data_IF_689117182889
#
_entry.id   IF_689117182889
#
_cell.length_a   1.000
_cell.length_b   1.000
_cell.length_c   1.000
_cell.angle_alpha   90.00
_cell.angle_beta   90.00
_cell.angle_gamma   90.00
#
_symmetry.space_group_name_H-M   'P 1'
#
loop_
_entity.id
_entity.type
_entity.pdbx_description
1 polymer ?
#
# COMPACT_ATOMS: atom_id res chain seq x y z
N UNK A 1 81.94 0.47 30.92
CA UNK A 1 82.60 2.23 30.89
C UNK A 1 81.67 3.31 30.30
N UNK A 2 81.29 3.99 31.24
CA UNK A 2 80.73 5.85 31.15
C UNK A 2 79.81 5.95 30.07
N UNK A 3 78.85 6.44 30.52
CA UNK A 3 78.57 7.44 31.73
C UNK A 3 77.32 8.13 30.43
N UNK A 4 76.07 8.55 31.14
CA UNK A 4 75.68 9.67 31.66
C UNK A 4 75.61 10.99 30.85
N UNK A 5 74.20 10.73 30.98
CA UNK A 5 74.04 12.31 30.65
C UNK A 5 72.15 12.81 30.57
N UNK A 6 71.16 12.43 31.44
CA UNK A 6 70.70 13.42 31.79
C UNK A 6 70.32 14.81 30.76
N UNK A 7 69.54 15.17 30.45
CA UNK A 7 68.34 16.37 30.56
C UNK A 7 67.10 16.56 29.78
N UNK A 8 65.79 16.40 30.66
CA UNK A 8 65.17 17.67 30.29
C UNK A 8 64.38 18.33 29.42
N UNK A 9 63.26 17.77 30.10
CA UNK A 9 61.50 18.41 30.05
C UNK A 9 61.09 19.26 28.79
N UNK A 10 60.59 18.91 28.02
CA UNK A 10 59.18 19.75 27.42
C UNK A 10 57.88 18.88 27.44
N UNK A 11 57.54 19.81 28.28
CA UNK A 11 55.68 19.48 27.72
C UNK A 11 55.38 19.70 26.34
N UNK A 12 54.49 19.21 25.68
CA UNK A 12 54.04 19.43 24.89
C UNK A 12 52.59 18.61 24.93
N UNK A 13 51.43 19.66 25.49
CA UNK A 13 50.21 19.04 25.51
C UNK A 13 49.12 19.85 24.07
N UNK A 14 49.14 18.50 23.08
CA UNK A 14 48.23 18.50 22.36
C UNK A 14 47.22 17.91 22.70
N UNK A 15 46.12 19.15 22.86
CA UNK A 15 44.63 18.80 23.12
C UNK A 15 44.19 18.18 21.67
N UNK A 16 43.69 17.18 22.28
CA UNK A 16 42.58 16.16 21.38
C UNK A 16 41.44 17.80 21.22
N UNK A 17 41.21 17.47 20.02
CA UNK A 17 40.05 18.33 19.43
C UNK A 17 39.21 17.16 19.42
N UNK A 18 38.05 17.65 20.28
CA UNK A 18 37.09 16.88 20.01
C UNK A 18 36.18 17.81 19.64
N UNK A 19 36.00 17.76 17.84
CA UNK A 19 35.33 18.46 17.19
C UNK A 19 33.75 18.15 17.73
N UNK A 20 33.42 19.46 18.77
CA UNK A 20 31.88 18.90 19.40
C UNK A 20 31.25 19.92 17.91
N UNK A 21 30.10 18.62 17.22
CA UNK A 21 29.40 19.63 16.00
C UNK A 21 28.33 20.01 17.26
N UNK A 22 27.85 21.28 17.08
CA UNK A 22 27.28 22.13 17.40
C UNK A 22 25.86 21.43 16.87
N UNK A 23 25.35 21.17 17.39
CA UNK A 23 23.60 20.88 17.35
C UNK A 23 22.78 22.78 17.75
N UNK A 24 23.15 23.43 16.68
CA UNK A 24 22.35 24.87 17.12
C UNK A 24 21.06 24.34 17.04
N UNK A 25 20.85 24.58 17.93
CA UNK A 25 19.53 24.66 18.43
C UNK A 25 19.24 26.14 18.49
N UNK A 26 18.57 26.32 17.33
CA UNK A 26 18.18 27.60 16.93
C UNK A 26 16.91 27.86 17.51
N UNK A 27 16.64 28.27 18.75
CA UNK A 27 15.54 29.36 19.25
C UNK A 27 13.89 28.96 18.84
N UNK A 28 13.89 28.12 19.63
CA UNK A 28 11.75 28.45 19.42
C UNK A 28 11.46 29.57 20.12
N UNK A 29 11.61 30.90 19.00
CA UNK A 29 10.74 31.87 18.99
C UNK A 29 9.18 31.72 19.02
N UNK A 30 8.68 31.97 20.47
CA UNK A 30 7.25 32.46 20.56
C UNK A 30 6.95 33.04 20.14
N UNK A 31 5.87 32.96 19.05
CA UNK A 31 4.58 33.31 19.38
C UNK A 31 3.70 32.90 17.99
N UNK A 32 2.57 32.28 18.69
CA UNK A 32 1.36 32.01 17.80
C UNK A 32 1.23 32.38 16.56
N UNK A 33 1.48 31.81 15.39
CA UNK A 33 0.90 31.90 14.22
C UNK A 33 0.74 30.73 13.81
N UNK A 34 -0.58 29.69 14.26
CA UNK A 34 -1.20 28.52 13.35
C UNK A 34 -1.56 29.36 11.69
N UNK A 35 -0.70 30.49 10.91
CA UNK A 35 -1.49 30.08 9.79
C UNK A 35 -1.21 29.10 8.96
N UNK A 36 -2.97 28.93 8.59
CA UNK A 36 -3.35 27.55 8.36
C UNK A 36 -2.26 26.98 6.78
N UNK A 37 -1.91 25.12 7.39
CA UNK A 37 -1.23 25.33 6.42
C UNK A 37 -2.06 24.87 5.46
N UNK A 38 -2.25 25.41 4.36
CA UNK A 38 -2.67 25.28 3.07
C UNK A 38 -1.71 23.45 2.92
N UNK A 39 -2.82 22.55 2.90
CA UNK A 39 -2.31 21.57 2.85
C UNK A 39 -1.30 21.38 1.69
N UNK A 40 0.33 20.85 1.96
CA UNK A 40 0.87 20.11 1.04
C UNK A 40 -0.05 18.86 1.10
N UNK A 41 -0.67 18.51 -0.32
CA UNK A 41 -0.98 17.67 -0.65
C UNK A 41 -0.22 16.73 -0.73
N UNK A 42 0.50 15.65 -0.18
CA UNK A 42 1.33 14.56 -0.39
C UNK A 42 0.77 13.69 -0.90
N UNK A 43 0.96 13.55 -2.53
CA UNK A 43 0.69 12.63 -3.58
C UNK A 43 0.44 10.94 -3.13
N UNK A 44 1.43 10.74 -2.15
CA UNK A 44 2.04 9.65 -2.03
C UNK A 44 1.01 9.35 -0.53
N UNK A 45 0.45 10.26 0.16
CA UNK A 45 -0.66 9.43 1.36
C UNK A 45 -1.76 8.37 0.33
N UNK A 46 -1.65 7.41 1.71
CA UNK A 46 -2.85 6.06 0.67
C UNK A 46 -3.52 6.50 2.15
N UNK A 47 -5.01 6.65 1.76
CA UNK A 47 -5.87 5.99 3.03
C UNK A 47 -6.13 4.81 2.96
N UNK A 48 -6.84 4.73 4.00
CA UNK A 48 -7.06 2.91 4.68
C UNK A 48 -8.43 3.16 4.50
N UNK A 49 -9.51 4.31 5.13
CA UNK A 49 -10.66 4.55 4.99
C UNK A 49 -10.97 5.66 4.32
N UNK A 50 -12.10 5.86 3.60
CA UNK A 50 -12.32 7.21 3.46
C UNK A 50 -13.63 7.30 1.94
N UNK A 51 -14.23 8.47 2.69
CA UNK A 51 -15.94 9.21 2.53
C UNK A 51 -16.24 8.21 1.69
N UNK A 52 -15.93 8.17 0.61
CA UNK A 52 -16.27 7.90 -0.69
C UNK A 52 -15.26 6.69 -1.51
N UNK A 53 -15.38 5.34 -1.18
CA UNK A 53 -14.47 4.46 -1.59
C UNK A 53 -14.42 4.68 -3.30
N UNK A 54 -13.17 4.02 -3.94
CA UNK A 54 -13.04 3.57 -4.65
C UNK A 54 -13.90 2.25 -5.73
N UNK A 55 -14.68 3.25 -6.87
CA UNK A 55 -15.41 2.02 -7.59
C UNK A 55 -14.55 1.48 -8.67
N UNK A 56 -15.29 -0.09 -8.98
CA UNK A 56 -15.29 -0.16 -10.34
C UNK A 56 -15.61 0.55 -12.05
N UNK A 57 -15.45 0.75 -12.65
CA UNK A 57 -16.22 1.62 -13.68
C UNK A 57 -17.50 0.94 -14.03
N UNK A 58 -18.24 1.14 -13.80
CA UNK A 58 -19.98 0.40 -14.19
C UNK A 58 -19.85 -0.35 -13.45
N UNK A 59 -19.35 0.00 -11.96
CA UNK A 59 -20.40 -0.89 -10.64
C UNK A 59 -19.90 -2.48 -10.47
N UNK A 60 -20.73 -2.95 -9.90
CA UNK A 60 -20.31 -4.14 -8.95
C UNK A 60 -20.36 -5.06 -10.32
N UNK A 61 -21.63 -4.76 -11.42
CA UNK A 61 -22.17 -5.91 -12.31
C UNK A 61 -20.95 -5.99 -13.40
N UNK A 62 -20.78 -4.55 -14.06
CA UNK A 62 -19.82 -4.14 -14.34
C UNK A 62 -17.87 -5.47 -14.26
N UNK A 63 -17.81 -4.96 -12.72
CA UNK A 63 -16.82 -5.98 -12.17
C UNK A 63 -16.86 -7.03 -12.40
N UNK A 64 -18.24 -7.71 -11.70
CA UNK A 64 -18.49 -9.23 -12.23
C UNK A 64 -18.22 -9.43 -13.31
N UNK A 65 -18.75 -8.82 -14.68
CA UNK A 65 -18.67 -9.48 -15.85
C UNK A 65 -17.17 -9.56 -16.43
N UNK A 66 -16.43 -8.23 -15.88
CA UNK A 66 -15.01 -8.14 -15.68
C UNK A 66 -14.24 -9.72 -15.23
N UNK A 67 -14.72 -10.08 -14.24
CA UNK A 67 -13.93 -11.42 -13.68
C UNK A 67 -14.47 -12.37 -14.03
N UNK A 68 -16.15 -12.63 -14.61
CA UNK A 68 -16.24 -13.95 -15.24
C UNK A 68 -15.20 -13.99 -16.85
N UNK A 69 -14.88 -13.19 -17.68
CA UNK A 69 -14.45 -12.75 -19.26
C UNK A 69 -13.01 -13.24 -18.43
N UNK A 70 -12.25 -12.58 -17.33
CA UNK A 70 -11.11 -12.34 -17.76
C UNK A 70 -10.10 -13.80 -16.74
N UNK A 71 -10.95 -13.85 -15.88
CA UNK A 71 -10.28 -14.89 -14.88
C UNK A 71 -10.26 -16.55 -15.37
N UNK A 72 -9.30 -16.80 -15.41
CA UNK A 72 -9.28 -18.28 -15.72
C UNK A 72 -8.58 -19.20 -14.95
N UNK A 73 -9.20 -19.71 -14.43
CA UNK A 73 -8.94 -21.28 -13.05
C UNK A 73 -7.59 -22.00 -13.83
N UNK A 74 -6.55 -21.77 -12.56
CA UNK A 74 -5.42 -22.31 -13.47
C UNK A 74 -5.70 -24.08 -13.47
N UNK A 75 -4.67 -24.85 -14.74
CA UNK A 75 -5.28 -26.10 -14.70
C UNK A 75 -4.31 -27.12 -13.09
N UNK A 76 -3.26 -26.50 -12.73
CA UNK A 76 -3.06 -27.67 -11.33
C UNK A 76 -3.96 -27.01 -10.12
N UNK A 77 -4.80 -25.80 -9.98
CA UNK A 77 -5.56 -25.75 -8.95
C UNK A 77 -6.60 -26.95 -9.45
N UNK A 78 -7.08 -26.81 -10.51
CA UNK A 78 -8.46 -27.65 -11.13
C UNK A 78 -7.97 -29.61 -10.64
N UNK A 79 -6.78 -29.58 -11.40
CA UNK A 79 -6.39 -30.77 -11.06
C UNK A 79 -6.29 -31.85 -9.61
N UNK A 80 -5.70 -30.50 -8.98
CA UNK A 80 -5.73 -30.75 -6.93
C UNK A 80 -6.89 -30.73 -6.60
N UNK A 81 -7.73 -30.03 -6.85
CA UNK A 81 -9.05 -29.35 -6.38
C UNK A 81 -8.83 -28.39 -5.27
N UNK A 82 -8.01 -27.50 -5.56
CA UNK A 82 -8.09 -26.60 -4.83
C UNK A 82 -9.59 -25.56 -5.38
N UNK A 83 -10.26 -25.10 -3.79
CA UNK A 83 -10.94 -24.13 -3.87
C UNK A 83 -10.81 -23.36 -2.87
N UNK A 84 -11.66 -22.16 -3.32
CA UNK A 84 -11.20 -20.93 -1.95
C UNK A 84 -11.51 -19.19 -2.49
N UNK A 85 -11.14 -18.95 -1.55
CA UNK A 85 -10.68 -17.19 -1.48
C UNK A 85 -9.68 -16.82 -1.71
N UNK A 86 -9.13 -16.33 -2.77
CA UNK A 86 -7.62 -15.08 -2.90
C UNK A 86 -8.46 -13.68 -1.82
N UNK A 87 -7.65 -13.47 -1.00
CA UNK A 87 -7.84 -12.49 -0.63
C UNK A 87 -6.28 -10.90 -0.75
N UNK A 88 -6.79 -9.95 -2.39
CA UNK A 88 -6.17 -9.20 -2.44
C UNK A 88 -5.82 -7.94 -2.13
N UNK A 89 -4.88 -6.91 -1.62
CA UNK A 89 -4.97 -5.77 -1.12
C UNK A 89 -4.32 -4.99 -2.75
N UNK A 90 -4.47 -3.83 -2.67
CA UNK A 90 -3.99 -3.03 -3.74
C UNK A 90 -4.82 -1.27 -2.93
N UNK A 91 -3.65 -0.41 -4.28
CA UNK A 91 -4.13 0.88 -4.19
C UNK A 91 -4.79 1.37 -5.09
N UNK A 92 -5.57 2.01 -4.74
CA UNK A 92 -6.44 2.97 -6.28
C UNK A 92 -5.90 4.38 -6.09
N UNK A 93 -5.00 4.58 -7.27
CA UNK A 93 -4.48 6.33 -7.30
C UNK A 93 -5.49 7.11 -7.77
N UNK A 94 -5.29 8.65 -7.24
CA UNK A 94 -6.62 9.55 -7.97
C UNK A 94 -6.74 9.72 -9.49
N UNK A 95 -5.48 8.85 -10.08
CA UNK A 95 -5.75 8.81 -11.60
C UNK A 95 -6.38 7.57 -11.92
N UNK A 96 -6.98 6.85 -10.86
CA UNK A 96 -7.85 5.42 -11.04
C UNK A 96 -7.17 4.13 -11.39
N UNK A 97 -5.54 3.95 -11.26
CA UNK A 97 -5.00 3.35 -11.56
C UNK A 97 -4.84 2.31 -10.36
N UNK A 98 -4.64 1.02 -10.53
CA UNK A 98 -3.93 0.31 -9.34
C UNK A 98 -2.38 -0.11 -9.20
N UNK A 99 -2.26 0.12 -8.11
CA UNK A 99 -0.59 -0.45 -7.56
C UNK A 99 -0.52 -0.60 -6.58
N UNK A 100 0.78 -1.72 -5.93
CA UNK A 100 0.98 -2.27 -4.90
C UNK A 100 -0.18 -3.60 -5.02
N UNK A 101 -0.24 -4.14 -5.51
CA UNK A 101 -0.87 -5.17 -6.05
C UNK A 101 -0.16 -6.06 -5.07
N UNK A 102 -1.21 -6.76 -4.11
CA UNK A 102 -0.03 -8.01 -3.02
C UNK A 102 -1.36 -9.16 -2.45
N UNK A 103 -1.05 -10.15 -2.71
CA UNK A 103 -2.09 -10.77 -1.93
C UNK A 103 -1.71 -11.30 -0.54
N UNK A 104 -2.65 -10.84 -0.07
CA UNK A 104 -2.55 -11.01 1.94
C UNK A 104 -3.15 -12.40 2.16
N UNK A 105 -4.08 -13.24 1.23
CA UNK A 105 -4.26 -14.70 1.86
C UNK A 105 -4.58 -15.60 0.77
N UNK A 106 -3.48 -16.06 0.39
CA UNK A 106 -3.51 -17.21 -1.15
C UNK A 106 -4.35 -18.52 -0.88
N UNK A 107 -4.68 -19.45 -1.57
CA UNK A 107 -4.81 -20.84 -1.67
C UNK A 107 -4.26 -21.65 -2.70
N UNK A 108 -2.74 -21.01 -3.11
CA UNK A 108 -2.05 -21.72 -3.93
C UNK A 108 -2.61 -22.42 -5.32
N UNK A 109 -1.87 -23.66 -5.76
CA UNK A 109 -2.45 -23.88 -7.12
C UNK A 109 -2.39 -22.58 -8.19
N UNK A 110 -2.15 -21.93 -8.55
CA UNK A 110 -1.84 -20.91 -9.26
C UNK A 110 -3.10 -19.50 -9.26
N UNK A 111 -3.70 -19.94 -8.34
CA UNK A 111 -5.06 -19.09 -8.22
C UNK A 111 -4.58 -17.43 -7.46
N UNK A 112 -3.50 -17.90 -6.97
CA UNK A 112 -2.78 -16.01 -6.41
C UNK A 112 -2.66 -15.75 -7.62
N UNK A 113 -1.50 -16.03 -7.65
CA UNK A 113 -1.07 -15.23 -9.21
C UNK A 113 -1.66 -14.95 -10.51
N UNK A 114 -3.10 -15.39 -10.44
CA UNK A 114 -4.41 -15.83 -11.59
C UNK A 114 -5.11 -14.10 -11.00
N UNK A 115 -5.19 -14.24 -9.69
CA UNK A 115 -6.16 -13.04 -9.12
C UNK A 115 -5.66 -11.70 -9.45
N UNK A 116 -3.92 -11.66 -9.12
CA UNK A 116 -3.17 -10.32 -9.63
C UNK A 116 -3.57 -9.97 -11.00
N UNK A 117 -2.89 -11.10 -11.74
CA UNK A 117 -3.21 -11.20 -13.22
C UNK A 117 -4.45 -10.26 -14.01
N UNK A 118 -5.44 -10.81 -13.11
CA UNK A 118 -7.21 -10.33 -13.54
C UNK A 118 -7.19 -9.14 -13.45
N UNK A 119 -6.18 -8.75 -11.71
CA UNK A 119 -6.47 -7.36 -11.31
C UNK A 119 -5.80 -6.23 -12.40
N UNK A 120 -4.23 -6.99 -12.98
CA UNK A 120 -3.50 -6.18 -13.85
C UNK A 120 -3.85 -5.63 -14.89
N UNK A 121 -5.03 -6.55 -15.46
CA UNK A 121 -5.97 -6.28 -16.49
C UNK A 121 -7.00 -5.40 -16.18
N UNK A 122 -7.49 -5.03 -15.29
CA UNK A 122 -8.68 -4.39 -14.89
C UNK A 122 -8.62 -2.95 -15.29
N UNK A 123 -9.84 -2.10 -16.16
CA UNK A 123 -9.45 -0.57 -16.08
C UNK A 123 -9.10 0.15 -15.61
N UNK A 124 -8.86 1.58 -15.73
CA UNK A 124 -8.77 2.27 -14.68
C UNK A 124 -10.04 2.54 -13.95
N UNK A 125 -9.66 2.65 -12.67
CA UNK A 125 -11.32 2.71 -11.48
C UNK A 125 -11.26 3.59 -11.49
N UNK A 126 -12.74 4.19 -10.49
CA UNK A 126 -12.61 5.37 -9.99
C UNK A 126 -12.79 5.90 -8.84
N UNK A 127 -11.59 6.60 -8.71
CA UNK A 127 -10.66 7.40 -7.34
C UNK A 127 -11.45 7.50 -6.47
N UNK A 128 -11.56 6.85 -5.18
CA UNK A 128 -11.93 7.53 -3.52
C UNK A 128 -11.84 8.96 -3.50
N UNK A 129 -12.63 9.13 -2.62
CA UNK A 129 -12.95 10.69 -1.67
C UNK A 129 -12.85 10.70 -0.49
N UNK A 130 -12.11 12.08 -0.37
CA UNK A 130 -12.06 12.55 1.09
C UNK A 130 -12.02 13.65 1.15
N UNK A 131 -13.32 14.12 1.73
CA UNK A 131 -13.43 15.87 1.99
C UNK A 131 -14.05 16.35 0.44
N UNK A 132 -14.45 15.67 -0.46
CA UNK A 132 -14.71 16.09 -1.87
C UNK A 132 -13.30 16.07 -2.88
N UNK A 133 -12.03 15.63 -2.42
CA UNK A 133 -11.09 15.54 -2.98
C UNK A 133 -10.56 14.02 -3.65
N UNK A 134 -10.26 13.49 -4.27
CA UNK A 134 -9.55 12.58 -4.92
C UNK A 134 -8.38 12.01 -3.93
N UNK A 135 -8.60 10.99 -3.74
CA UNK A 135 -7.29 10.25 -2.84
C UNK A 135 -6.85 9.32 -3.14
N UNK A 136 -5.69 8.63 -3.27
CA UNK A 136 -5.62 7.39 -3.20
C UNK A 136 -5.58 6.75 -1.75
N UNK A 137 -6.45 5.30 -2.49
CA UNK A 137 -7.64 4.74 -1.27
C UNK A 137 -6.66 2.88 -1.60
N UNK A 138 -6.48 2.68 -0.31
CA UNK A 138 -6.21 0.82 -0.38
C UNK A 138 -7.71 0.27 -0.71
N UNK A 139 -7.70 -0.78 -1.37
CA UNK A 139 -8.59 -1.84 -1.43
C UNK A 139 -8.55 -3.20 -1.15
N UNK A 140 -9.10 -3.72 -0.39
CA UNK A 140 -9.15 -5.40 -0.05
C UNK A 140 -10.06 -6.15 -0.88
N UNK A 141 -9.66 -6.79 -1.90
CA UNK A 141 -10.72 -7.68 -2.43
C UNK A 141 -10.28 -9.22 -2.13
N UNK A 142 -12.03 -9.86 -2.38
CA UNK A 142 -12.16 -11.22 -2.50
C UNK A 142 -12.67 -11.68 -3.65
N UNK A 143 -11.65 -12.48 -4.47
CA UNK A 143 -11.50 -13.34 -5.89
C UNK A 143 -11.56 -14.68 -5.21
N UNK A 144 -13.03 -15.43 -5.39
CA UNK A 144 -13.83 -16.67 -5.25
C UNK A 144 -12.95 -17.67 -6.26
N UNK A 145 -12.26 -18.84 -6.12
CA UNK A 145 -12.34 -19.71 -6.83
C UNK A 145 -12.89 -21.19 -6.45
N UNK A 146 -13.83 -21.60 -7.55
CA UNK A 146 -15.11 -22.41 -6.94
C UNK A 146 -15.16 -23.18 -8.22
N UNK A 147 -14.83 -24.85 -8.19
CA UNK A 147 -14.70 -25.98 -9.16
C UNK A 147 -16.56 -26.56 -9.71
N UNK A 148 -17.26 -25.91 -9.27
CA UNK A 148 -18.67 -26.09 -9.48
C UNK A 148 -18.99 -25.87 -10.68
N UNK A 149 -18.69 -27.09 -11.27
CA UNK A 149 -19.13 -26.89 -13.07
C UNK A 149 -19.96 -26.09 -13.88
N UNK A 150 -19.28 -25.53 -14.23
CA UNK A 150 -19.65 -24.07 -15.60
C UNK A 150 -20.25 -22.76 -14.52
N UNK A 151 -19.91 -22.19 -14.15
CA UNK A 151 -20.33 -20.95 -13.27
C UNK A 151 -19.03 -20.42 -12.20
N UNK A 152 -18.04 -19.70 -12.63
CA UNK A 152 -17.48 -18.86 -11.94
C UNK A 152 -18.49 -18.06 -11.00
N UNK A 153 -19.36 -18.54 -10.16
CA UNK A 153 -20.36 -17.35 -9.42
C UNK A 153 -18.88 -17.43 -9.08
N UNK A 154 -19.24 -15.39 -8.41
CA UNK A 154 -18.46 -14.24 -7.94
C UNK A 154 -19.30 -14.40 -6.87
N UNK A 155 -19.44 -14.93 -5.49
CA UNK A 155 -20.63 -14.55 -4.71
C UNK A 155 -21.18 -13.04 -4.52
N UNK A 156 -22.20 -12.84 -4.18
CA UNK A 156 -22.59 -11.64 -3.76
C UNK A 156 -22.40 -11.17 -2.49
N UNK A 157 -21.62 -11.69 -2.05
CA UNK A 157 -20.74 -10.95 -0.75
C UNK A 157 -18.95 -9.83 -1.54
N UNK A 158 -18.83 -9.84 -2.75
CA UNK A 158 -18.27 -8.55 -2.92
C UNK A 158 -19.20 -7.36 -2.87
N UNK A 159 -20.51 -7.03 -3.16
CA UNK A 159 -21.43 -6.36 -2.95
C UNK A 159 -21.35 -6.10 -1.45
N UNK A 160 -21.48 -6.88 -0.46
CA UNK A 160 -21.77 -6.62 1.13
C UNK A 160 -20.40 -5.57 1.80
N UNK A 161 -19.69 -6.00 0.98
CA UNK A 161 -18.10 -4.85 1.28
C UNK A 161 -18.49 -3.42 0.83
N UNK A 162 -18.97 -3.48 -0.90
CA UNK A 162 -18.83 -2.25 -1.41
C UNK A 162 -19.80 -1.35 -0.43
N UNK A 163 -21.21 -2.64 -0.21
CA UNK A 163 -22.22 -2.04 0.52
C UNK A 163 -22.23 -1.67 2.05
N UNK A 164 -20.98 -2.12 2.61
CA UNK A 164 -21.17 -2.12 4.23
C UNK A 164 -20.14 -0.26 4.27
N UNK A 165 -19.50 -0.07 2.97
CA UNK A 165 -18.41 1.16 3.12
C UNK A 165 -19.53 2.42 2.61
N UNK A 166 -20.67 1.75 1.72
CA UNK A 166 -21.58 2.66 1.76
C UNK A 166 -23.07 3.21 2.25
N UNK A 167 -23.13 2.48 3.57
CA UNK A 167 -23.74 2.97 5.01
C UNK A 167 -22.76 3.54 6.45
N UNK A 168 -22.06 3.56 6.36
CA UNK A 168 -21.48 4.63 7.26
C UNK A 168 -21.29 6.13 6.99
#
# INVERSE_FOLDING_TARGET
>A
MKKSTLLLAALLFTALSCSDEDISLESIDEVGQVTGVAGVQNSDEVFLIVEEPPTFPGGADAYRKHLLTNLKYPEQAKNQGIEGNVFVSFVVTTEGKLENIQVIRGIGGGCDTEAVRMLELSPDWIPGKQRGRLVNARMNLKVAFKLSGSDTKVDDDSQAIVKALSSL
#
